data_IF_613002360335
#
_entry.id   IF_613002360335
#
_cell.length_a   1.000
_cell.length_b   1.000
_cell.length_c   1.000
_cell.angle_alpha   90.00
_cell.angle_beta   90.00
_cell.angle_gamma   90.00
#
_symmetry.space_group_name_H-M   'P 1'
#
loop_
_entity.id
_entity.type
_entity.pdbx_description
1 polymer ?
#
# COMPACT_ATOMS: atom_id res chain seq x y z
N UNK A 1 -0.25 16.92 -6.22
CA UNK A 1 -1.17 15.52 -5.64
C UNK A 1 0.34 15.32 -4.63
N UNK A 2 -0.60 14.88 -3.18
CA UNK A 2 -0.08 14.14 -2.36
C UNK A 2 -0.07 12.92 -1.69
N UNK A 3 0.81 12.42 -1.57
CA UNK A 3 0.47 10.66 -1.23
C UNK A 3 1.79 10.93 0.13
N UNK A 4 0.46 9.79 1.19
CA UNK A 4 1.29 9.51 2.39
C UNK A 4 1.47 7.98 2.34
N UNK A 5 2.43 7.37 2.47
CA UNK A 5 2.32 6.08 3.35
C UNK A 5 2.26 6.02 4.49
N UNK A 6 1.49 5.17 5.52
CA UNK A 6 1.33 4.92 6.76
C UNK A 6 1.37 3.85 7.49
N UNK A 7 2.28 3.14 8.19
CA UNK A 7 1.75 1.69 8.64
C UNK A 7 1.14 2.47 9.84
N UNK A 8 0.10 1.56 10.13
CA UNK A 8 -1.22 2.17 11.20
C UNK A 8 -0.91 1.32 12.13
N UNK A 9 0.03 0.23 12.66
CA UNK A 9 0.42 -0.46 13.33
C UNK A 9 -0.88 -1.53 13.93
N UNK A 10 -0.72 -2.81 13.64
CA UNK A 10 -1.85 -3.60 13.96
C UNK A 10 -2.33 -3.64 15.35
N UNK A 11 -3.30 -3.76 15.27
CA UNK A 11 -3.74 -3.83 16.85
C UNK A 11 -4.58 -5.16 17.59
N UNK A 12 -3.55 -6.05 17.33
CA UNK A 12 -3.52 -7.23 18.35
C UNK A 12 -3.57 -7.23 19.83
N UNK A 13 -4.39 -6.00 20.38
CA UNK A 13 -3.93 -6.05 21.77
C UNK A 13 -2.29 -5.63 22.36
N UNK A 14 -1.57 -5.79 21.87
CA UNK A 14 0.13 -6.14 22.14
C UNK A 14 0.68 -4.47 22.92
N UNK A 15 -0.04 -3.66 22.75
CA UNK A 15 0.36 -2.55 22.32
C UNK A 15 0.20 -1.24 23.68
N UNK A 16 -0.92 -2.24 24.67
CA UNK A 16 -1.23 -1.37 26.00
C UNK A 16 -1.72 -0.02 25.59
N UNK A 17 -0.76 0.92 26.01
CA UNK A 17 -1.41 2.30 26.01
C UNK A 17 -1.23 2.86 25.09
N UNK A 18 -0.62 2.70 24.03
CA UNK A 18 -0.53 2.65 22.56
C UNK A 18 -1.30 1.89 21.56
N UNK A 19 -2.32 1.63 21.95
CA UNK A 19 -3.40 0.66 21.46
C UNK A 19 -3.91 1.46 20.02
N UNK A 20 -4.94 0.89 19.17
CA UNK A 20 -5.23 1.65 18.33
C UNK A 20 -6.76 2.95 18.73
N UNK A 21 -7.13 1.85 19.35
CA UNK A 21 -8.52 2.87 20.30
C UNK A 21 -7.66 4.44 20.96
N UNK A 22 -6.14 4.28 21.22
CA UNK A 22 -6.02 5.32 21.92
C UNK A 22 -5.32 6.51 20.92
N UNK A 23 -4.89 5.72 19.93
CA UNK A 23 -3.97 6.59 18.83
C UNK A 23 -4.55 7.21 17.81
N UNK A 24 -6.28 6.70 17.62
CA UNK A 24 -6.90 6.61 16.28
C UNK A 24 -7.36 8.27 16.08
N UNK A 25 -7.72 9.48 17.72
CA UNK A 25 -7.65 10.95 17.58
C UNK A 25 -6.26 11.73 17.08
N UNK A 26 -5.45 10.94 16.95
CA UNK A 26 -4.12 11.61 16.66
C UNK A 26 -3.82 11.29 15.54
N UNK A 27 -4.15 9.99 14.88
CA UNK A 27 -3.99 10.00 13.66
C UNK A 27 -5.21 10.77 12.44
N UNK A 28 -6.42 10.53 12.88
CA UNK A 28 -7.55 11.59 12.62
C UNK A 28 -6.61 12.95 12.13
N UNK A 29 -6.41 13.70 13.58
CA UNK A 29 -5.77 14.89 13.91
C UNK A 29 -4.53 15.10 12.73
N UNK A 30 -4.27 13.82 12.91
CA UNK A 30 -2.58 14.19 11.32
C UNK A 30 -3.19 14.25 10.01
N UNK A 31 -3.92 13.24 9.62
CA UNK A 31 -4.63 13.38 8.59
C UNK A 31 -5.45 14.49 7.75
N UNK A 32 -6.17 15.10 8.93
CA UNK A 32 -7.23 16.26 8.50
C UNK A 32 -5.84 17.68 8.54
N UNK A 33 -4.81 17.49 9.23
CA UNK A 33 -3.75 18.58 9.03
C UNK A 33 -3.32 18.78 7.78
N UNK A 34 -2.91 17.49 7.35
CA UNK A 34 -1.85 17.46 6.30
C UNK A 34 -2.44 17.05 5.22
N UNK A 35 -3.99 16.57 4.75
CA UNK A 35 -4.44 16.56 3.81
C UNK A 35 -4.04 15.94 2.13
N UNK A 36 -3.91 14.71 2.75
CA UNK A 36 -3.23 14.05 1.67
C UNK A 36 -4.48 13.67 0.42
N UNK A 37 -3.88 13.72 -0.37
CA UNK A 37 -4.94 13.24 -1.95
C UNK A 37 -5.04 11.96 -2.00
N UNK A 38 -4.09 10.84 -1.15
CA UNK A 38 -4.01 9.51 -0.93
C UNK A 38 -3.25 9.26 -0.18
N UNK A 39 -3.60 7.74 0.86
CA UNK A 39 -2.73 7.49 1.83
C UNK A 39 -3.12 5.97 1.75
N UNK A 40 -1.83 5.38 1.44
CA UNK A 40 -1.69 4.13 1.40
C UNK A 40 -1.29 3.47 2.75
N UNK A 41 -2.29 2.42 3.88
CA UNK A 41 -2.18 2.55 5.08
C UNK A 41 -1.84 0.55 4.70
N UNK A 42 -0.63 0.26 5.50
CA UNK A 42 -0.33 -0.77 5.94
C UNK A 42 -0.77 -1.58 7.98
N UNK A 43 -1.09 -2.76 7.74
CA UNK A 43 -1.54 -3.05 9.00
C UNK A 43 -2.79 -3.00 9.73
N UNK A 44 -3.86 -2.62 8.53
CA UNK A 44 -5.28 -2.32 8.96
C UNK A 44 -5.87 -3.90 8.90
N UNK A 45 -6.47 -3.37 10.58
CA UNK A 45 -7.23 -5.01 10.84
C UNK A 45 -8.31 -4.73 10.19
N UNK A 46 -9.42 -5.33 10.09
CA UNK A 46 -11.20 -5.52 9.69
C UNK A 46 -11.62 -4.32 10.49
N UNK A 47 -11.48 -4.34 11.74
CA UNK A 47 -12.17 -3.02 13.00
C UNK A 47 -11.38 -2.16 12.68
N UNK A 48 -10.35 -1.97 12.17
CA UNK A 48 -9.60 -0.34 11.98
C UNK A 48 -10.06 -0.20 10.28
N UNK A 49 -9.87 -1.15 9.88
CA UNK A 49 -10.62 -0.35 8.19
C UNK A 49 -12.12 -0.52 8.48
N UNK A 50 -12.68 -0.68 8.69
CA UNK A 50 -14.32 -0.14 9.45
C UNK A 50 -14.00 1.52 9.88
N UNK A 51 -13.57 1.66 11.02
CA UNK A 51 -13.61 2.93 11.93
C UNK A 51 -12.67 3.65 10.68
N UNK A 52 -11.64 3.83 9.36
CA UNK A 52 -11.31 4.17 8.85
C UNK A 52 -12.37 4.78 7.43
N UNK A 53 -13.31 4.10 7.26
CA UNK A 53 -14.16 4.37 6.44
C UNK A 53 -15.52 4.79 7.33
N UNK A 54 -15.83 5.51 8.23
CA UNK A 54 -16.97 5.84 8.74
C UNK A 54 -15.64 7.21 9.64
N UNK A 55 -14.43 7.07 10.01
CA UNK A 55 -14.00 8.47 10.29
C UNK A 55 -13.04 9.14 9.22
N UNK A 56 -12.83 9.06 8.16
CA UNK A 56 -11.81 9.55 6.99
C UNK A 56 -12.74 10.73 6.71
N UNK A 57 -13.45 11.36 7.12
CA UNK A 57 -14.85 12.27 5.93
C UNK A 57 -13.59 12.61 4.83
N UNK A 58 -14.51 12.42 3.88
CA UNK A 58 -13.85 12.89 2.43
C UNK A 58 -12.97 12.21 1.75
N UNK A 59 -13.20 10.56 2.69
CA UNK A 59 -12.24 9.90 1.59
C UNK A 59 -13.08 8.22 1.37
N UNK A 60 -12.61 7.77 0.30
CA UNK A 60 -12.85 6.49 0.19
C UNK A 60 -12.03 5.70 0.81
N UNK A 61 -12.16 4.52 1.12
CA UNK A 61 -11.19 3.30 1.62
C UNK A 61 -11.35 2.18 0.55
N UNK A 62 -10.60 1.33 0.36
CA UNK A 62 -10.35 0.19 -0.32
C UNK A 62 -9.82 -0.57 -0.01
N UNK A 63 -9.78 -1.85 0.11
CA UNK A 63 -8.48 -2.92 0.22
C UNK A 63 -9.41 -4.51 0.96
N UNK A 64 -8.58 -5.27 1.05
CA UNK A 64 -9.20 -6.64 1.53
C UNK A 64 -8.50 -7.32 2.57
N UNK A 65 -8.85 -7.90 3.40
CA UNK A 65 -7.48 -8.79 4.39
C UNK A 65 -6.66 -9.89 3.82
N UNK A 66 -5.64 -10.60 4.00
CA UNK A 66 -4.80 -11.43 3.62
C UNK A 66 -5.06 -12.35 3.91
N UNK A 67 -5.53 -13.29 4.65
CA UNK A 67 -5.58 -14.22 4.93
C UNK A 67 -6.65 -15.14 4.10
N UNK A 68 -7.33 -16.53 4.04
CA UNK A 68 -7.97 -17.44 3.02
C UNK A 68 -9.23 -16.78 3.02
N UNK A 69 -10.11 -16.24 4.45
CA UNK A 69 -10.97 -15.64 4.66
C UNK A 69 -11.65 -13.98 4.31
N UNK A 70 -10.32 -13.55 3.35
CA UNK A 70 -9.64 -12.16 3.47
C UNK A 70 -10.03 -11.05 4.78
N UNK A 71 -9.62 -12.08 5.65
CA UNK A 71 -9.59 -10.84 6.95
C UNK A 71 -7.85 -10.69 7.36
N UNK A 72 -7.87 -10.46 8.21
CA UNK A 72 -6.68 -10.03 9.02
C UNK A 72 -6.12 -8.60 8.62
N UNK A 73 -5.09 -8.52 8.27
CA UNK A 73 -4.14 -7.08 7.85
C UNK A 73 -4.31 -7.20 6.63
N UNK A 74 -5.10 -5.43 6.37
CA UNK A 74 -5.15 -4.98 4.83
C UNK A 74 -3.74 -4.35 4.52
N UNK A 75 -3.82 -3.88 3.23
CA UNK A 75 -2.68 -2.87 2.87
C UNK A 75 -3.70 -1.64 1.97
N UNK A 76 -4.59 -1.11 2.63
CA UNK A 76 -5.89 -0.36 2.07
C UNK A 76 -5.51 0.77 1.85
N UNK A 77 -6.16 1.65 0.51
CA UNK A 77 -6.10 2.66 0.06
C UNK A 77 -7.12 3.85 0.41
N UNK A 78 -6.54 4.41 0.93
CA UNK A 78 -7.72 5.87 1.05
C UNK A 78 -7.05 6.97 -0.15
N UNK A 79 -8.57 7.49 -0.11
CA UNK A 79 -8.13 8.51 -1.46
C UNK A 79 -9.43 9.76 -1.36
N UNK A 80 -9.09 11.02 -1.86
CA UNK A 80 -10.26 12.00 -1.38
C UNK A 80 -10.75 11.77 -2.91
N UNK A 81 -12.29 11.64 -2.48
CA UNK A 81 -13.84 12.09 -2.94
C UNK A 81 -13.43 12.90 -4.60
N UNK A 82 -13.21 14.16 -3.55
CA UNK A 82 -13.16 15.61 -3.90
C UNK A 82 -11.96 15.60 -5.44
N UNK A 83 -10.75 14.89 -5.32
CA UNK A 83 -9.97 15.28 -6.65
C UNK A 83 -9.62 13.48 -6.99
N UNK A 84 -9.64 12.51 -6.23
CA UNK A 84 -9.38 11.46 -6.98
C UNK A 84 -10.47 10.59 -7.03
N UNK A 85 -10.73 10.02 -8.54
CA UNK A 85 -11.56 8.81 -9.05
C UNK A 85 -10.57 7.83 -9.06
N UNK A 86 -11.33 6.49 -9.05
CA UNK A 86 -10.85 5.34 -9.04
C UNK A 86 -10.97 4.79 -10.14
N UNK A 87 -10.52 4.21 -11.04
CA UNK A 87 -10.54 4.02 -12.52
C UNK A 87 -10.90 2.22 -12.11
N UNK A 88 -9.88 1.55 -11.94
CA UNK A 88 -10.22 -0.11 -11.68
C UNK A 88 -8.83 -0.50 -10.51
N UNK A 89 -9.19 -1.30 -9.36
CA UNK A 89 -8.55 -1.95 -8.38
C UNK A 89 -8.53 -3.13 -8.66
N UNK A 90 -8.01 -4.20 -7.63
CA UNK A 90 -7.76 -5.28 -6.98
C UNK A 90 -6.96 -5.58 -6.26
N UNK A 91 -6.66 -7.11 -5.54
CA UNK A 91 -6.01 -7.22 -4.73
C UNK A 91 -5.61 -8.52 -5.19
N UNK A 92 -4.16 -8.34 -4.98
CA UNK A 92 -3.47 -10.13 -5.16
C UNK A 92 -2.28 -10.19 -4.27
N UNK A 93 -2.18 -11.74 -4.28
CA UNK A 93 -1.09 -11.94 -3.24
C UNK A 93 0.14 -12.27 -3.77
N UNK A 94 1.14 -11.60 -2.98
CA UNK A 94 2.72 -11.93 -3.10
C UNK A 94 2.87 -13.40 -3.50
N UNK A 95 2.74 -13.99 -4.05
CA UNK A 95 2.92 -15.33 -3.96
C UNK A 95 3.37 -16.36 -5.25
N UNK A 96 3.65 -17.29 -5.82
CA UNK A 96 3.33 -17.97 -7.09
C UNK A 96 2.01 -17.93 -7.34
N UNK A 97 1.27 -18.17 -6.74
CA UNK A 97 -0.79 -18.40 -7.29
C UNK A 97 -1.48 -16.47 -6.20
N UNK A 98 -1.20 -15.63 -6.85
CA UNK A 98 -1.58 -14.44 -6.88
C UNK A 98 -2.80 -14.23 -6.80
N UNK A 99 -3.74 -14.95 -7.36
CA UNK A 99 -5.29 -14.79 -6.78
C UNK A 99 -6.09 -15.66 -6.64
N UNK A 100 -5.00 -16.72 -5.14
CA UNK A 100 -5.69 -17.47 -4.41
C UNK A 100 -5.25 -17.44 -2.65
N UNK A 101 -6.49 -16.86 -2.71
CA UNK A 101 -6.15 -16.08 -0.98
C UNK A 101 -5.74 -16.88 0.18
N UNK A 102 -4.72 -15.98 0.81
CA UNK A 102 -3.60 -16.93 1.99
C UNK A 102 -2.49 -17.48 0.99
N UNK A 103 -2.66 -17.59 0.02
CA UNK A 103 -1.42 -18.09 -0.65
C UNK A 103 -0.24 -17.36 -0.44
N UNK A 104 0.90 -17.96 0.02
CA UNK A 104 2.72 -17.00 -0.12
C UNK A 104 3.65 -17.81 -0.39
N UNK A 105 4.80 -17.23 -0.29
CA UNK A 105 6.23 -18.14 -1.07
C UNK A 105 6.75 -18.73 0.07
N UNK A 106 7.42 -20.21 -0.33
CA UNK A 106 7.56 -21.28 0.33
C UNK A 106 8.67 -20.50 1.67
N UNK A 107 9.42 -19.43 1.01
CA UNK A 107 10.08 -19.18 1.95
C UNK A 107 10.04 -17.62 2.57
N UNK A 108 8.53 -17.49 2.75
CA UNK A 108 8.24 -16.43 3.46
C UNK A 108 7.50 -16.74 4.78
N UNK A 109 7.52 -15.43 5.91
CA UNK A 109 6.83 -15.76 7.29
C UNK A 109 5.62 -16.53 7.14
N UNK A 110 4.87 -17.16 8.69
CA UNK A 110 3.28 -17.61 8.08
C UNK A 110 2.64 -16.47 7.72
N UNK A 111 2.99 -15.45 7.32
CA UNK A 111 1.96 -14.04 7.52
C UNK A 111 1.83 -14.15 5.75
N UNK A 112 0.68 -14.44 4.94
CA UNK A 112 0.61 -14.10 3.45
C UNK A 112 0.57 -12.44 3.28
N UNK A 113 1.44 -11.94 2.43
CA UNK A 113 1.27 -10.61 1.82
C UNK A 113 0.62 -10.00 0.84
N UNK A 114 -0.15 -9.20 0.73
CA UNK A 114 -1.22 -8.67 -0.42
C UNK A 114 -0.53 -7.36 -1.11
N UNK A 115 -0.88 -6.79 -1.86
CA UNK A 115 -1.27 -5.80 -2.87
C UNK A 115 -1.96 -5.13 -3.53
N UNK A 116 -2.50 -4.08 -2.80
CA UNK A 116 -3.80 -3.47 -3.22
C UNK A 116 -2.87 -2.75 -4.52
N UNK A 117 -3.34 -3.06 -5.58
CA UNK A 117 -3.74 -2.54 -6.75
C UNK A 117 -4.39 -1.25 -7.28
N UNK A 118 -4.18 -0.29 -8.21
CA UNK A 118 -5.27 0.72 -8.41
C UNK A 118 -4.41 1.70 -9.58
N UNK A 119 -5.77 1.84 -10.42
CA UNK A 119 -5.59 3.31 -11.61
C UNK A 119 -6.48 4.23 -10.98
N UNK A 120 -6.04 5.18 -10.94
CA UNK A 120 -6.90 6.62 -10.62
C UNK A 120 -6.88 7.74 -11.40
N UNK A 121 -7.45 8.40 -11.34
CA UNK A 121 -7.35 9.86 -11.88
C UNK A 121 -7.54 10.63 -10.74
N UNK A 122 -6.43 11.62 -10.92
CA UNK A 122 -6.31 13.02 -10.35
C UNK A 122 -6.60 13.99 -10.68
N UNK A 123 -7.42 14.71 -10.34
CA UNK A 123 -8.18 16.05 -10.88
C UNK A 123 -6.55 17.56 -10.56
N UNK A 124 -6.14 17.65 -11.43
CA UNK A 124 -5.16 19.06 -11.29
C UNK A 124 -5.72 20.11 -11.25
N UNK A 125 -7.02 20.43 -11.13
CA UNK A 125 -7.81 21.56 -11.70
C UNK A 125 -8.82 21.36 -12.84
N UNK A 126 -9.08 22.01 -13.42
CA UNK A 126 -10.17 22.57 -14.19
C UNK A 126 -9.60 21.86 -15.73
N UNK A 127 -10.01 20.99 -15.94
CA UNK A 127 -10.15 20.17 -17.28
C UNK A 127 -8.77 19.65 -17.64
N UNK A 128 -7.98 19.05 -16.20
CA UNK A 128 -6.95 18.68 -16.29
C UNK A 128 -7.20 17.30 -15.28
N UNK A 129 -6.82 16.30 -15.91
CA UNK A 129 -6.91 15.10 -15.20
C UNK A 129 -5.61 14.08 -15.83
N UNK A 130 -5.25 13.41 -14.58
CA UNK A 130 -3.76 12.49 -14.73
C UNK A 130 -4.36 11.70 -13.94
N UNK A 131 -3.72 10.74 -15.18
CA UNK A 131 -4.19 8.72 -14.71
C UNK A 131 -3.09 8.60 -14.32
N UNK A 132 -2.92 7.81 -12.91
CA UNK A 132 -1.46 6.62 -12.86
C UNK A 132 -2.42 5.53 -12.00
N UNK A 133 -0.90 4.53 -11.74
CA UNK A 133 -1.08 3.32 -11.77
C UNK A 133 -0.41 3.45 -9.41
N UNK A 134 -1.13 2.63 -9.11
CA UNK A 134 -0.44 2.56 -7.26
C UNK A 134 -0.34 1.55 -7.27
N UNK A 135 0.66 1.22 -6.52
CA UNK A 135 0.49 -0.54 -5.74
C UNK A 135 1.01 0.12 -4.18
N UNK A 136 0.18 -0.82 -3.18
CA UNK A 136 0.22 -0.19 -2.02
C UNK A 136 0.96 -1.17 -1.53
N UNK A 137 1.98 -1.54 -0.86
CA UNK A 137 2.50 -3.06 -0.04
C UNK A 137 2.29 -2.88 0.89
N UNK A 138 2.86 -4.26 1.69
CA UNK A 138 3.54 -4.74 2.80
C UNK A 138 4.26 -5.84 2.63
N UNK A 139 5.70 -5.59 2.48
CA UNK A 139 6.96 -6.88 1.84
C UNK A 139 6.34 -7.97 3.38
N UNK A 140 7.19 -8.48 3.33
CA UNK A 140 7.47 -9.42 4.44
C UNK A 140 8.74 -9.25 5.33
N UNK A 141 8.23 -9.32 6.40
CA UNK A 141 9.10 -9.23 7.90
C UNK A 141 10.07 -9.92 7.96
N UNK A 142 9.94 -11.19 7.74
CA UNK A 142 11.13 -12.45 8.15
C UNK A 142 11.97 -12.61 6.51
N UNK A 143 11.32 -12.71 5.53
CA UNK A 143 12.13 -13.39 4.07
C UNK A 143 12.92 -12.60 3.67
N UNK A 144 14.16 -12.00 3.33
CA UNK A 144 14.47 -11.07 2.36
C UNK A 144 14.15 -11.85 1.03
N UNK A 145 14.37 -13.17 0.74
CA UNK A 145 13.81 -13.59 -0.87
C UNK A 145 12.35 -13.47 -0.83
N UNK A 146 11.48 -13.58 0.20
CA UNK A 146 10.57 -13.47 -0.19
C UNK A 146 9.79 -11.89 -1.12
N UNK A 147 10.69 -10.78 -0.29
CA UNK A 147 10.49 -9.50 -0.56
C UNK A 147 11.02 -9.64 -1.68
N UNK A 148 11.91 -9.99 -2.37
CA UNK A 148 12.36 -9.91 -3.36
C UNK A 148 11.59 -10.70 -4.62
N UNK A 149 11.27 -11.61 -4.00
CA UNK A 149 9.96 -12.28 -5.36
C UNK A 149 8.41 -11.35 -5.12
N UNK A 150 8.17 -10.75 -4.31
CA UNK A 150 7.05 -9.85 -4.16
C UNK A 150 7.46 -8.70 -5.01
N UNK A 151 8.31 -8.45 -5.32
CA UNK A 151 9.11 -7.29 -6.04
C UNK A 151 9.24 -7.52 -7.28
N UNK A 152 9.29 -8.50 -7.64
CA UNK A 152 9.31 -9.28 -9.08
C UNK A 152 8.28 -9.16 -9.76
N UNK A 153 7.58 -10.07 -8.87
CA UNK A 153 5.87 -10.00 -9.28
C UNK A 153 5.16 -8.59 -9.41
N UNK A 154 5.42 -7.90 -8.76
CA UNK A 154 4.75 -6.07 -9.01
C UNK A 154 5.52 -5.93 -10.10
N UNK A 155 6.64 -5.29 -10.31
CA UNK A 155 7.53 -5.45 -11.55
C UNK A 155 7.21 -5.55 -12.73
N UNK A 156 7.07 -7.18 -13.08
CA UNK A 156 5.94 -7.89 -14.00
C UNK A 156 5.13 -7.68 -14.28
N UNK A 157 4.05 -7.41 -13.30
CA UNK A 157 2.90 -6.95 -13.49
C UNK A 157 2.88 -5.42 -14.27
N UNK A 158 3.81 -4.95 -13.54
CA UNK A 158 3.38 -3.19 -13.66
C UNK A 158 3.71 -3.13 -15.53
N UNK A 159 5.21 -3.87 -15.99
CA UNK A 159 5.26 -4.05 -16.86
C UNK A 159 4.31 -4.46 -18.11
N UNK A 160 3.53 -5.50 -17.69
CA UNK A 160 2.36 -6.13 -18.65
C UNK A 160 1.31 -4.70 -18.92
N UNK A 161 1.08 -4.79 -17.91
CA UNK A 161 -0.02 -3.57 -17.87
C UNK A 161 0.11 -2.29 -18.09
N UNK A 162 1.70 -1.44 -18.57
CA UNK A 162 2.12 -0.60 -19.16
C UNK A 162 2.00 -1.08 -20.63
N UNK A 163 2.04 -2.06 -21.05
CA UNK A 163 1.95 -2.30 -22.68
C UNK A 163 0.70 -2.05 -22.90
N UNK A 164 -0.33 -2.00 -22.06
CA UNK A 164 -1.34 -1.70 -22.51
C UNK A 164 -1.90 -0.27 -22.38
N UNK A 165 -1.27 0.15 -21.53
CA UNK A 165 -1.86 1.85 -21.00
C UNK A 165 -0.44 2.08 -20.25
N UNK A 166 0.42 3.34 -20.50
CA UNK A 166 1.64 3.84 -20.72
C UNK A 166 1.26 4.52 -19.52
N UNK A 167 1.12 4.65 -18.62
CA UNK A 167 0.20 5.93 -17.63
C UNK A 167 1.89 5.74 -15.88
N UNK A 168 2.43 6.78 -15.90
CA UNK A 168 2.87 6.45 -14.42
C UNK A 168 2.65 5.43 -13.12
N UNK A 169 3.69 4.89 -13.14
CA UNK A 169 3.61 4.17 -12.18
C UNK A 169 3.95 4.45 -10.45
N UNK A 170 3.41 4.24 -9.23
CA UNK A 170 3.75 4.43 -7.82
C UNK A 170 3.72 2.81 -7.66
N UNK A 171 5.12 2.90 -6.63
CA UNK A 171 4.70 1.84 -5.52
C UNK A 171 4.73 2.60 -4.36
N UNK A 172 4.70 2.28 -3.65
CA UNK A 172 4.33 2.74 -2.03
C UNK A 172 3.68 1.78 -1.31
N UNK A 173 4.43 2.18 0.05
CA UNK A 173 3.68 1.05 1.46
C UNK A 173 5.10 1.04 2.25
N UNK A 174 5.36 -0.19 3.16
CA UNK A 174 6.42 -0.83 4.16
C UNK A 174 7.00 -1.88 3.30
N UNK A 175 8.36 -1.62 2.99
CA UNK A 175 9.11 -2.80 2.46
C UNK A 175 9.59 -3.88 3.34
N UNK A 176 9.54 -3.60 4.61
CA UNK A 176 10.24 -4.18 5.29
C UNK A 176 12.14 -4.49 5.38
N UNK A 177 12.24 -3.70 4.48
CA UNK A 177 13.75 -3.03 4.36
C UNK A 177 14.92 -2.03 4.32
N UNK A 178 16.02 -2.12 4.44
CA UNK A 178 16.66 -0.73 4.59
C UNK A 178 16.90 -0.35 2.75
N UNK A 179 16.96 1.06 2.88
CA UNK A 179 17.31 1.25 1.69
C UNK A 179 18.65 0.15 0.54
N UNK A 180 19.50 -0.04 1.76
CA UNK A 180 20.40 -0.70 1.03
C UNK A 180 20.79 -2.30 1.13
N UNK A 181 19.56 -2.92 1.14
CA UNK A 181 19.07 -4.07 1.25
C UNK A 181 19.27 -4.92 -0.37
N UNK A 182 19.70 -6.06 -0.42
CA UNK A 182 20.06 -6.58 -1.13
C UNK A 182 18.76 -7.12 -2.05
N UNK A 183 17.70 -7.37 -1.54
CA UNK A 183 16.12 -7.62 -2.02
C UNK A 183 15.53 -6.39 -2.78
N UNK A 184 16.13 -5.07 -2.71
CA UNK A 184 15.91 -3.75 -3.07
C UNK A 184 16.68 -3.50 -4.42
N UNK A 185 17.83 -4.61 -4.84
CA UNK A 185 18.73 -4.08 -6.37
C UNK A 185 17.51 -4.22 -7.01
N UNK A 186 16.42 -5.08 -7.37
CA UNK A 186 15.78 -5.29 -8.62
C UNK A 186 15.04 -3.98 -8.86
N UNK A 187 14.40 -3.30 -7.59
CA UNK A 187 14.23 -1.24 -7.59
C UNK A 187 15.11 -0.76 -8.75
N UNK A 188 16.35 -0.74 -7.85
CA UNK A 188 17.22 0.01 -8.27
C UNK A 188 18.21 -0.25 -9.28
N UNK A 189 18.45 -1.66 -9.85
CA UNK A 189 18.45 -1.56 -11.72
C UNK A 189 17.50 -1.17 -12.40
N UNK A 190 16.09 -0.81 -12.28
CA UNK A 190 15.19 -0.03 -12.90
C UNK A 190 14.80 1.57 -13.15
N UNK A 191 16.00 1.98 -14.00
CA UNK A 191 15.32 3.21 -14.50
C UNK A 191 14.43 4.57 -14.46
N UNK A 192 13.60 3.76 -14.48
CA UNK A 192 12.33 4.16 -15.11
C UNK A 192 11.12 4.45 -13.35
N UNK A 193 12.40 4.19 -12.43
CA UNK A 193 11.87 4.43 -11.02
C UNK A 193 13.21 5.32 -10.20
N UNK A 194 12.33 5.95 -9.70
CA UNK A 194 13.30 7.21 -8.64
C UNK A 194 12.77 6.95 -7.31
N UNK A 195 13.21 7.11 -5.96
CA UNK A 195 13.07 7.08 -5.23
C UNK A 195 13.11 8.39 -4.43
N UNK A 196 11.80 8.26 -4.31
CA UNK A 196 11.24 9.97 -3.62
C UNK A 196 11.46 10.17 -2.57
N UNK A 197 12.03 9.39 -1.60
CA UNK A 197 12.29 9.30 0.07
C UNK A 197 13.79 9.42 0.21
N UNK A 198 14.70 9.41 -1.05
CA UNK A 198 16.01 9.31 -0.96
C UNK A 198 16.63 10.68 -0.40
N UNK A 199 17.68 10.17 0.73
CA UNK A 199 18.10 11.76 1.34
C UNK A 199 16.96 12.40 2.68
N UNK A 200 15.85 11.40 2.51
CA UNK A 200 14.93 11.83 4.02
C UNK A 200 15.49 10.98 4.95
N UNK A 201 16.19 11.51 6.15
CA UNK A 201 16.17 10.71 7.18
C UNK A 201 15.31 9.75 7.61
N UNK A 202 15.87 8.76 8.39
CA UNK A 202 15.00 7.80 8.97
C UNK A 202 13.78 8.25 9.75
N UNK A 203 12.27 8.07 9.42
CA UNK A 203 11.30 8.09 10.02
C UNK A 203 10.77 7.39 11.01
#
# INVERSE_FOLDING_TARGET
MKLVTFNIRCDFGQDGENCFCRRRDLITAKIRREQPDIICFQEVLPHVAVWLKENLKGYYVIGCGRDVNLEDEQVSVAYRRDRVNLISMDTFWLSDEPYVPGSRYACQSICPRVCTGAVFSYSGGPGKAYLFRLYNIHLDHMGGEARRLGLELILKRADRESAFQNIPVILAGDFNAEPDSPELAVLKSRREFTNVTEGIGCT
#
